data_IF_881770598282
#
_entry.id   IF_881770598282
#
_cell.length_a   1.000
_cell.length_b   1.000
_cell.length_c   1.000
_cell.angle_alpha   90.00
_cell.angle_beta   90.00
_cell.angle_gamma   90.00
#
_symmetry.space_group_name_H-M   'P 1'
#
loop_
_entity.id
_entity.type
_entity.pdbx_description
1 polymer ?
#
# COMPACT_ATOMS: atom_id res chain seq x y z
N UNK A 1 14.42 6.75 -43.21
CA UNK A 1 13.52 7.13 -42.56
C UNK A 1 12.95 5.96 -41.20
N UNK A 2 12.58 4.87 -41.44
CA UNK A 2 12.42 4.10 -40.83
C UNK A 2 13.09 3.57 -39.62
N UNK A 3 13.96 3.32 -39.96
CA UNK A 3 15.49 2.80 -39.02
C UNK A 3 15.83 4.08 -38.34
N UNK A 4 15.28 5.69 -38.30
CA UNK A 4 15.71 6.25 -36.95
C UNK A 4 14.71 6.67 -35.99
N UNK A 5 13.36 6.64 -37.38
CA UNK A 5 11.83 6.29 -36.10
C UNK A 5 11.95 4.56 -35.03
N UNK A 6 12.71 4.21 -35.27
CA UNK A 6 12.95 3.12 -34.66
C UNK A 6 14.20 2.63 -33.59
N UNK A 7 14.99 3.58 -33.93
CA UNK A 7 15.64 4.29 -32.45
C UNK A 7 15.27 5.01 -31.70
N UNK A 8 14.57 5.79 -32.17
CA UNK A 8 13.97 6.77 -31.17
C UNK A 8 13.37 6.29 -30.34
N UNK A 9 12.00 5.42 -31.16
CA UNK A 9 10.54 4.48 -30.09
C UNK A 9 11.89 3.25 -28.91
N UNK A 10 12.55 2.96 -29.87
CA UNK A 10 13.76 2.02 -29.09
C UNK A 10 14.19 2.71 -27.64
N UNK A 11 14.63 3.81 -27.77
CA UNK A 11 15.46 4.88 -26.85
C UNK A 11 14.39 5.08 -25.97
N UNK A 12 13.10 5.47 -26.38
CA UNK A 12 11.73 6.26 -25.83
C UNK A 12 11.35 4.86 -24.67
N UNK A 13 11.14 3.49 -25.35
CA UNK A 13 11.03 2.64 -24.51
C UNK A 13 11.87 2.24 -22.84
N UNK A 14 13.23 1.94 -23.13
CA UNK A 14 14.33 1.99 -22.46
C UNK A 14 14.40 3.30 -21.37
N UNK A 15 13.81 4.81 -21.94
CA UNK A 15 13.92 5.60 -20.56
C UNK A 15 12.56 5.19 -19.91
N UNK A 16 11.10 4.89 -20.64
CA UNK A 16 10.54 4.62 -19.64
C UNK A 16 10.50 3.47 -18.85
N UNK A 17 10.89 1.98 -19.31
CA UNK A 17 11.57 1.26 -18.62
C UNK A 17 12.17 1.87 -17.12
N UNK A 18 13.81 2.74 -17.37
CA UNK A 18 14.39 3.24 -16.54
C UNK A 18 13.36 3.78 -15.26
N UNK A 19 12.98 4.73 -16.40
CA UNK A 19 11.92 6.07 -15.16
C UNK A 19 10.78 4.69 -14.23
N UNK A 20 9.89 3.69 -14.54
CA UNK A 20 9.38 3.02 -14.31
C UNK A 20 10.47 2.12 -12.65
N UNK A 21 11.51 1.85 -12.89
CA UNK A 21 12.29 1.04 -11.99
C UNK A 21 12.71 1.94 -11.11
N UNK A 22 12.79 3.17 -11.68
CA UNK A 22 13.54 4.27 -10.61
C UNK A 22 12.35 4.59 -9.69
N UNK A 23 11.32 4.72 -10.00
CA UNK A 23 9.77 4.95 -9.31
C UNK A 23 9.75 3.90 -8.85
N UNK A 24 9.70 2.51 -9.03
CA UNK A 24 9.20 1.03 -8.46
C UNK A 24 10.45 0.97 -7.06
N UNK A 25 11.63 1.72 -7.24
CA UNK A 25 12.54 1.51 -6.11
C UNK A 25 12.52 2.65 -5.48
N UNK A 26 12.05 3.81 -5.58
CA UNK A 26 11.79 4.91 -4.43
C UNK A 26 10.84 4.43 -3.95
N UNK A 27 9.61 3.56 -4.18
CA UNK A 27 8.40 3.59 -3.93
C UNK A 27 9.18 3.00 -2.29
N UNK A 28 9.90 1.20 -3.05
CA UNK A 28 9.70 0.38 -2.10
C UNK A 28 11.27 0.57 -1.29
N UNK A 29 11.86 1.95 -1.57
CA UNK A 29 12.48 2.79 -0.66
C UNK A 29 11.72 3.40 0.95
N UNK A 30 10.68 3.91 -0.12
CA UNK A 30 9.81 4.97 1.25
C UNK A 30 9.05 4.14 1.80
N UNK A 31 9.02 2.69 1.89
CA UNK A 31 8.39 1.62 2.74
C UNK A 31 9.05 1.98 4.28
N UNK A 32 8.19 2.31 5.22
CA UNK A 32 8.71 1.82 6.55
C UNK A 32 9.30 0.80 6.90
N UNK A 33 10.69 0.40 7.48
CA UNK A 33 11.21 -0.54 7.70
C UNK A 33 10.48 -1.46 8.93
N UNK A 34 9.56 -0.74 9.48
CA UNK A 34 8.97 -0.92 11.07
C UNK A 34 7.59 -1.59 10.80
N UNK A 35 6.94 -1.68 9.44
CA UNK A 35 5.24 -1.94 9.62
C UNK A 35 5.56 -3.00 8.43
N UNK A 36 5.31 -4.66 8.66
CA UNK A 36 5.57 -5.28 7.85
C UNK A 36 3.92 -5.06 6.72
N UNK A 37 4.15 -6.04 5.57
CA UNK A 37 2.83 -5.77 4.48
C UNK A 37 2.26 -6.39 4.97
N UNK A 38 0.73 -6.45 4.65
CA UNK A 38 -0.32 -7.40 4.85
C UNK A 38 -0.54 -8.25 4.13
N UNK A 39 0.56 -8.11 3.04
CA UNK A 39 0.22 -9.10 1.48
C UNK A 39 1.52 -8.57 0.82
N UNK A 40 1.46 -9.62 -0.43
CA UNK A 40 2.66 -9.42 -1.16
C UNK A 40 2.04 -8.22 -2.08
N UNK A 41 3.47 -7.00 -2.03
CA UNK A 41 3.18 -6.18 -2.85
C UNK A 41 3.73 -6.00 -4.05
N UNK A 42 2.77 -5.52 -5.21
CA UNK A 42 3.45 -6.01 -6.91
C UNK A 42 3.46 -4.69 -7.32
N UNK A 43 4.40 -4.85 -8.41
CA UNK A 43 4.44 -3.27 -9.75
C UNK A 43 2.94 -2.84 -9.50
N UNK A 44 3.16 -1.96 -9.41
CA UNK A 44 1.84 -1.25 -10.15
C UNK A 44 0.40 -0.89 -9.35
N UNK A 45 -0.55 -2.56 -8.98
CA UNK A 45 -1.29 -2.75 -8.86
C UNK A 45 -1.32 -3.58 -7.26
N UNK A 46 -0.36 -3.02 -6.29
CA UNK A 46 0.02 -3.03 -5.02
C UNK A 46 -0.84 -4.45 -4.05
N UNK A 47 -0.93 -4.11 -3.37
CA UNK A 47 -1.82 -4.95 -2.70
C UNK A 47 -2.82 -6.06 -3.08
N UNK A 48 -3.49 -5.31 -4.48
CA UNK A 48 -5.11 -5.67 -4.85
C UNK A 48 -5.12 -7.24 -5.24
N UNK A 49 -4.58 -7.99 -5.28
CA UNK A 49 -4.06 -9.07 -6.09
C UNK A 49 -4.41 -9.90 -4.53
N UNK A 50 -3.70 -9.96 -3.61
CA UNK A 50 -4.05 -10.71 -2.31
C UNK A 50 -5.00 -10.16 -1.90
N UNK A 51 -5.50 -9.31 -1.66
CA UNK A 51 -7.03 -9.27 -1.27
C UNK A 51 -7.96 -9.52 -1.84
N UNK A 52 -7.23 -9.81 -3.51
CA UNK A 52 -9.10 -10.42 -4.03
C UNK A 52 -9.05 -11.87 -3.51
N UNK A 53 -7.65 -12.34 -3.61
CA UNK A 53 -7.59 -13.28 -3.41
C UNK A 53 -8.26 -14.00 -1.77
N UNK A 54 -8.16 -13.14 -1.11
CA UNK A 54 -8.43 -13.89 0.09
C UNK A 54 -9.53 -12.82 0.59
N UNK A 55 -10.85 -12.11 -0.19
CA UNK A 55 -11.80 -11.47 -0.47
C UNK A 55 -12.70 -12.32 1.37
N UNK A 56 -13.19 -13.68 0.27
CA UNK A 56 -14.28 -14.49 1.19
C UNK A 56 -13.41 -14.52 2.98
N UNK A 57 -12.39 -15.12 3.08
CA UNK A 57 -11.76 -14.81 4.22
C UNK A 57 -10.81 -13.30 4.61
N UNK A 58 -11.27 -12.47 4.33
CA UNK A 58 -10.55 -11.33 4.57
C UNK A 58 -10.49 -11.45 6.12
N UNK A 59 -11.04 -10.99 6.82
CA UNK A 59 -11.26 -11.53 8.05
C UNK A 59 -10.27 -11.98 8.81
N UNK A 60 -10.38 -13.55 8.89
CA UNK A 60 -9.24 -14.36 9.39
C UNK A 60 -7.83 -14.26 8.76
N UNK A 61 -7.83 -14.04 7.54
CA UNK A 61 -6.55 -13.57 7.18
C UNK A 61 -5.55 -12.60 7.81
N UNK A 62 -6.80 -11.13 7.90
CA UNK A 62 -5.80 -10.20 8.67
C UNK A 62 -6.05 -10.43 10.16
N UNK A 63 -6.76 -11.42 10.67
CA UNK A 63 -6.69 -11.71 12.23
C UNK A 63 -5.35 -12.16 12.22
N UNK A 64 -5.09 -13.36 11.40
CA UNK A 64 -3.33 -14.19 11.00
C UNK A 64 -2.34 -13.81 10.91
N UNK A 65 -2.57 -12.30 10.17
CA UNK A 65 -1.28 -11.61 9.57
C UNK A 65 -1.26 -10.46 10.87
N UNK A 66 -1.85 -10.08 11.26
CA UNK A 66 -2.06 -8.94 12.98
C UNK A 66 -1.11 -9.83 13.87
N UNK A 67 -1.76 -11.09 14.22
CA UNK A 67 -0.86 -12.16 15.21
C UNK A 67 0.31 -12.35 15.07
N UNK A 68 0.85 -12.49 13.80
CA UNK A 68 2.31 -12.79 13.22
C UNK A 68 3.02 -11.63 13.15
N UNK A 69 2.28 -10.38 13.48
CA UNK A 69 3.41 -9.41 13.39
C UNK A 69 2.76 -8.41 14.49
N UNK A 70 2.77 -8.95 15.38
CA UNK A 70 2.40 -7.66 16.58
C UNK A 70 1.65 -7.47 17.04
N UNK A 71 0.45 -7.24 16.26
CA UNK A 71 -0.85 -6.44 15.84
C UNK A 71 -0.69 -5.43 15.40
N UNK A 72 0.21 -4.97 13.87
CA UNK A 72 0.08 -3.81 13.69
C UNK A 72 0.27 -4.57 11.91
N UNK A 73 0.12 -4.14 10.88
CA UNK A 73 0.37 -4.48 9.36
C UNK A 73 0.24 -2.82 8.87
N UNK A 74 1.01 -3.18 7.56
CA UNK A 74 0.74 -1.74 6.38
C UNK A 74 0.00 -2.80 5.03
N UNK A 75 -1.29 -2.02 4.15
CA UNK A 75 -1.90 -2.12 3.33
C UNK A 75 -1.29 -0.96 2.41
N UNK A 76 -1.16 -1.05 1.41
CA UNK A 76 -0.85 -0.51 0.02
C UNK A 76 -2.01 -0.21 -1.30
N UNK A 77 -2.50 0.19 -1.57
CA UNK A 77 -3.00 0.25 -2.36
C UNK A 77 -2.73 0.37 -4.11
N UNK A 78 -3.60 0.67 -5.19
CA UNK A 78 -2.63 0.97 -6.62
C UNK A 78 -1.78 2.01 -6.18
N UNK A 79 -0.62 2.19 -6.79
CA UNK A 79 0.44 3.02 -7.13
C UNK A 79 -0.07 4.69 -7.12
N UNK A 80 -1.46 4.79 -8.34
CA UNK A 80 -1.93 6.35 -8.35
C UNK A 80 -3.12 6.45 -7.52
N UNK A 81 -3.32 5.58 -6.22
CA UNK A 81 -4.56 6.00 -6.13
C UNK A 81 -3.89 6.03 -4.01
N UNK A 82 -4.69 6.83 -3.39
CA UNK A 82 -4.61 7.66 -2.10
C UNK A 82 -4.92 6.26 -0.86
N UNK A 83 -4.72 4.93 -1.42
CA UNK A 83 -5.21 3.57 -0.56
C UNK A 83 -4.58 3.15 0.37
N UNK A 84 -3.03 3.78 0.55
CA UNK A 84 -2.30 3.23 1.55
C UNK A 84 -3.02 3.76 2.73
N UNK A 85 -2.79 2.54 3.79
CA UNK A 85 -3.12 2.66 5.02
C UNK A 85 -2.97 1.56 5.90
N UNK A 86 -2.57 1.82 7.32
CA UNK A 86 -2.17 1.44 9.00
C UNK A 86 -3.56 0.41 9.23
N UNK A 87 -3.12 -0.77 9.52
CA UNK A 87 -4.31 -1.62 10.12
C UNK A 87 -3.75 -1.87 11.54
N UNK A 88 -4.09 -1.93 12.62
CA UNK A 88 -3.40 -2.06 14.14
C UNK A 88 -4.99 -2.98 15.09
N UNK A 89 -4.77 -4.03 15.41
CA UNK A 89 -4.82 -4.82 17.01
C UNK A 89 -4.58 -4.31 18.25
N UNK A 90 -2.87 -3.59 18.28
CA UNK A 90 -2.13 -3.37 19.31
C UNK A 90 -3.31 -2.53 20.24
N UNK A 91 -3.38 -3.17 21.77
CA UNK A 91 -4.04 -1.81 22.25
C UNK A 91 -3.73 -0.35 22.79
N UNK A 92 -1.80 -0.61 22.47
CA UNK A 92 -1.30 1.07 22.82
C UNK A 92 -1.93 1.91 21.60
N UNK A 93 -1.76 1.63 20.36
CA UNK A 93 -2.21 1.93 19.21
C UNK A 93 -3.60 2.32 18.96
N UNK A 94 -4.44 0.99 19.44
CA UNK A 94 -5.93 2.17 19.45
C UNK A 94 -6.13 2.75 20.56
N UNK A 95 -5.70 2.67 21.90
CA UNK A 95 -5.91 3.96 23.36
C UNK A 95 -5.39 5.26 22.07
N UNK A 96 -3.99 5.11 21.79
CA UNK A 96 -3.45 6.15 21.61
C UNK A 96 -4.57 6.48 20.45
N UNK A 97 -5.00 6.56 19.09
CA UNK A 97 -5.80 6.66 18.14
C UNK A 97 -7.23 7.17 18.87
N UNK A 98 -7.61 6.12 19.46
CA UNK A 98 -8.93 6.59 19.45
C UNK A 98 -9.29 7.37 21.38
N UNK A 99 -8.21 7.56 21.87
CA UNK A 99 -8.00 8.81 23.07
C UNK A 99 -7.34 9.91 23.49
N UNK A 100 -6.08 9.36 23.10
CA UNK A 100 -5.28 10.10 23.61
C UNK A 100 -4.77 10.85 22.83
N UNK A 101 -5.21 10.99 21.45
CA UNK A 101 -4.22 11.53 19.81
C UNK A 101 -5.57 11.57 19.39
N UNK A 102 -6.52 11.46 19.83
CA UNK A 102 -7.96 11.30 18.91
C UNK A 102 -7.93 12.59 17.29
N UNK A 103 -8.04 13.87 17.90
CA UNK A 103 -7.63 14.83 16.95
C UNK A 103 -6.78 14.81 15.78
N UNK A 104 -5.85 14.14 16.09
CA UNK A 104 -4.66 14.10 14.69
C UNK A 104 -5.27 12.86 13.56
N UNK A 105 -6.55 12.26 14.29
CA UNK A 105 -6.97 10.99 13.24
C UNK A 105 -8.16 11.32 12.67
N UNK A 106 -8.74 12.10 12.25
CA UNK A 106 -10.02 13.26 11.57
C UNK A 106 -10.46 11.83 10.74
N UNK A 107 -11.59 11.46 11.11
CA UNK A 107 -12.77 10.27 10.32
C UNK A 107 -12.63 11.15 9.06
N UNK A 108 -12.67 10.26 8.04
CA UNK A 108 -13.16 10.70 6.13
C UNK A 108 -14.41 11.28 6.11
N UNK A 109 -14.79 11.40 5.26
CA UNK A 109 -15.86 12.27 5.12
C UNK A 109 -16.91 10.87 5.06
N UNK A 110 -17.08 9.98 4.65
CA UNK A 110 -17.93 9.00 4.53
C UNK A 110 -18.70 8.45 6.20
N UNK A 111 -17.44 8.53 6.92
CA UNK A 111 -17.00 8.36 8.15
C UNK A 111 -17.78 9.05 9.36
N UNK A 112 -17.77 10.65 9.06
CA UNK A 112 -18.39 11.32 9.73
C UNK A 112 -19.66 11.53 9.73
N UNK A 113 -20.19 10.61 7.79
CA UNK A 113 -21.79 11.01 8.28
C UNK A 113 -22.57 9.80 8.84
N UNK A 114 -21.67 8.59 9.86
CA UNK A 114 -21.95 7.50 10.30
C UNK A 114 -21.83 7.64 11.68
N UNK A 115 -21.43 8.71 12.30
CA UNK A 115 -20.87 8.57 13.71
C UNK A 115 -20.60 10.47 13.87
#
# INVERSE_FOLDING_TARGET
>A
MELLTYKDTFAALLAALAGFLVVHWQRARMRPASVPPLGTNWPVIGMLPTLICQMVNFHDYLAERLIKHGGTVEMQGLWFSDMDSIITSDPANIRHIMSCNFRNYPKGPIMKEIF
#
